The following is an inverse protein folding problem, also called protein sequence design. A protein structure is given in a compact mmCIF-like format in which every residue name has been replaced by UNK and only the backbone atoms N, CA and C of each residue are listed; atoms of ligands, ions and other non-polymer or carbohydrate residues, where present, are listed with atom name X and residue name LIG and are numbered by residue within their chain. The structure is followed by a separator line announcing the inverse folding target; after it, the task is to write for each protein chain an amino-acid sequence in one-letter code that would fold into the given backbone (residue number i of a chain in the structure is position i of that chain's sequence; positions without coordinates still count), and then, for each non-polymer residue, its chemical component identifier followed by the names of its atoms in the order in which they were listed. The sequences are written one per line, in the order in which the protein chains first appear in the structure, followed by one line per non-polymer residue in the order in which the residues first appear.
data_IF_981775038181
#
_entry.id   IF_981775038181
#
_cell.length_a   1.000
_cell.length_b   1.000
_cell.length_c   1.000
_cell.angle_alpha   90.00
_cell.angle_beta   90.00
_cell.angle_gamma   90.00
#
_symmetry.space_group_name_H-M   'P 1'
#
loop_
_entity.id
_entity.type
_entity.pdbx_description
1 polymer ?
#
# COMPACT_ATOMS: atom_id res chain seq x y z
N UNK A 1 35.25 -7.32 4.18
CA UNK A 1 33.92 -7.32 3.70
C UNK A 1 33.43 -6.19 3.41
N UNK A 2 33.52 -5.19 2.37
CA UNK A 2 33.07 -3.39 2.57
C UNK A 2 31.66 -3.78 2.13
N UNK A 3 30.81 -2.77 3.13
CA UNK A 3 29.53 -2.97 3.01
C UNK A 3 29.18 -1.63 1.79
N UNK A 4 28.74 -1.92 0.78
CA UNK A 4 28.77 -0.90 -0.20
C UNK A 4 27.38 -0.27 0.16
N UNK A 5 27.41 1.18 0.54
CA UNK A 5 26.39 2.21 0.81
C UNK A 5 26.24 2.66 -0.89
N UNK A 6 24.86 1.98 -0.56
CA UNK A 6 24.37 2.75 -2.03
C UNK A 6 23.81 4.08 -2.29
N UNK A 7 24.52 4.86 -2.77
CA UNK A 7 23.66 6.22 -2.51
C UNK A 7 22.47 6.27 -3.57
N UNK A 8 21.43 7.36 -2.64
CA UNK A 8 20.20 6.75 -3.26
C UNK A 8 19.62 7.99 -4.39
N UNK A 9 20.22 7.51 -5.81
CA UNK A 9 19.90 8.52 -6.69
C UNK A 9 18.93 8.98 -6.69
N UNK A 10 19.01 10.65 -7.12
CA UNK A 10 17.40 11.38 -6.93
C UNK A 10 16.88 10.92 -8.59
N UNK A 11 15.52 10.61 -7.88
CA UNK A 11 14.66 10.47 -9.14
C UNK A 11 13.79 11.91 -9.67
N UNK A 12 14.12 11.49 -11.30
CA UNK A 12 13.84 13.13 -11.99
C UNK A 12 12.57 13.32 -11.46
N UNK A 13 11.70 14.52 -11.64
CA UNK A 13 10.89 14.96 -10.95
C UNK A 13 10.57 16.17 -12.06
N UNK A 14 9.19 15.96 -12.62
CA UNK A 14 8.91 17.34 -13.31
C UNK A 14 7.42 18.07 -12.50
N UNK A 15 7.65 18.87 -12.86
CA UNK A 15 6.37 19.93 -12.29
C UNK A 15 5.17 20.33 -13.32
N UNK A 16 3.92 20.38 -12.73
CA UNK A 16 2.77 19.82 -13.65
C UNK A 16 1.88 21.32 -12.74
N UNK A 17 1.01 22.33 -13.40
CA UNK A 17 -0.02 23.02 -13.25
C UNK A 17 -1.29 22.29 -12.84
N UNK A 18 -1.59 21.72 -11.87
CA UNK A 18 -3.17 21.16 -11.77
C UNK A 18 -4.25 22.05 -11.09
N UNK A 19 -5.06 22.23 -11.41
CA UNK A 19 -6.27 22.72 -10.31
C UNK A 19 -7.09 21.73 -9.66
N UNK A 20 -7.26 21.56 -8.00
CA UNK A 20 -7.42 20.78 -7.21
C UNK A 20 -9.01 21.67 -6.40
N UNK A 21 -9.36 21.01 -6.04
CA UNK A 21 -10.84 20.85 -5.15
C UNK A 21 -9.96 21.57 -3.96
N UNK A 22 -9.92 22.57 -3.46
CA UNK A 22 -9.37 23.17 -2.13
C UNK A 22 -9.96 22.42 -0.44
N UNK A 23 -11.31 22.58 -1.17
CA UNK A 23 -12.48 21.71 -0.12
C UNK A 23 -11.59 19.84 0.45
N UNK A 24 -11.53 18.93 -0.81
CA UNK A 24 -10.83 18.07 -0.57
C UNK A 24 -9.24 18.00 0.03
N UNK A 25 -8.65 18.43 -0.98
CA UNK A 25 -7.23 18.80 -0.35
C UNK A 25 -7.33 18.89 0.81
N UNK A 26 -7.73 19.97 1.73
CA UNK A 26 -8.33 20.53 3.17
C UNK A 26 -8.30 19.39 3.84
N UNK A 27 -9.28 18.74 3.54
CA UNK A 27 -10.08 17.69 4.30
C UNK A 27 -8.83 16.46 4.23
N UNK A 28 -8.47 16.06 3.05
CA UNK A 28 -7.21 15.32 3.14
C UNK A 28 -5.68 15.39 3.83
N UNK A 29 -5.50 16.28 3.95
CA UNK A 29 -4.66 17.06 4.51
C UNK A 29 -4.75 16.92 6.09
N UNK A 30 -6.05 17.35 6.68
CA UNK A 30 -6.23 17.53 7.94
C UNK A 30 -6.40 15.33 8.34
N UNK A 31 -6.82 14.75 7.94
CA UNK A 31 -6.80 13.50 8.05
C UNK A 31 -5.74 12.80 7.76
N UNK A 32 -4.77 13.29 6.87
CA UNK A 32 -3.27 12.47 6.53
C UNK A 32 -2.34 13.30 7.31
N UNK A 33 -2.63 14.65 8.18
CA UNK A 33 -1.53 15.01 8.86
C UNK A 33 -0.17 16.12 7.90
N UNK A 34 -0.66 15.87 6.40
CA UNK A 34 0.31 16.29 5.52
C UNK A 34 0.41 17.54 5.62
N UNK A 35 1.36 18.44 5.46
CA UNK A 35 1.27 19.89 4.71
C UNK A 35 1.55 20.40 4.16
N UNK A 36 1.33 19.77 3.29
CA UNK A 36 1.95 20.05 1.63
C UNK A 36 1.24 19.26 0.42
N UNK A 37 0.97 20.65 -0.22
CA UNK A 37 0.02 19.84 -1.61
C UNK A 37 0.86 18.94 -2.60
N UNK A 38 2.27 19.06 -2.78
CA UNK A 38 3.32 17.95 -3.22
C UNK A 38 3.10 17.09 -2.78
N UNK A 39 3.79 16.82 -1.28
CA UNK A 39 3.70 15.43 -0.90
C UNK A 39 2.72 15.04 -0.49
N UNK A 40 1.13 15.77 -0.34
CA UNK A 40 -0.18 14.94 -0.25
C UNK A 40 -0.48 14.46 -1.82
N UNK A 41 0.23 14.83 -2.81
CA UNK A 41 -0.35 14.04 -4.15
C UNK A 41 0.57 13.22 -4.27
N UNK A 42 1.97 13.16 -4.22
CA UNK A 42 2.99 11.92 -4.30
C UNK A 42 2.26 10.80 -3.31
N UNK A 43 2.10 10.97 -2.14
CA UNK A 43 1.40 9.70 -1.30
C UNK A 43 -0.06 9.37 -1.60
N UNK A 44 -1.01 9.94 -2.33
CA UNK A 44 -1.89 9.74 -2.62
C UNK A 44 -1.60 8.74 -4.45
N UNK A 45 -1.06 9.39 -4.93
CA UNK A 45 -0.42 8.17 -6.49
C UNK A 45 0.16 7.23 -5.54
N UNK A 46 0.88 7.24 -5.29
CA UNK A 46 1.42 5.72 -4.41
C UNK A 46 0.37 4.88 -3.86
N UNK A 47 -0.43 6.02 -3.43
CA UNK A 47 -1.53 4.97 -2.96
C UNK A 47 -2.35 4.02 -3.43
N UNK A 48 -3.15 5.39 -4.47
CA UNK A 48 -3.66 4.49 -6.08
C UNK A 48 -2.82 3.57 -6.48
N UNK A 49 -1.83 3.20 -6.73
CA UNK A 49 -0.91 2.39 -7.04
C UNK A 49 -0.59 1.05 -6.28
N UNK A 50 -0.82 1.21 -5.33
CA UNK A 50 -0.78 0.04 -4.50
C UNK A 50 -2.35 -0.59 -4.20
N UNK A 51 -2.96 0.34 -4.11
CA UNK A 51 -4.52 -0.57 -3.97
C UNK A 51 -4.87 -1.11 -5.64
N UNK A 52 -4.13 -0.29 -6.95
CA UNK A 52 -4.29 -1.04 -7.98
C UNK A 52 -3.87 -2.55 -8.15
N UNK A 53 -2.74 -2.35 -7.74
CA UNK A 53 -2.07 -3.60 -7.60
C UNK A 53 -2.52 -5.10 -6.49
N UNK A 54 -3.11 -4.54 -5.66
CA UNK A 54 -3.71 -5.47 -5.26
C UNK A 54 -5.25 -6.14 -5.63
N UNK A 55 -5.79 -4.80 -6.39
CA UNK A 55 -6.65 -5.69 -7.36
C UNK A 55 -6.47 -6.57 -8.21
N UNK A 56 -5.18 -6.54 -8.77
CA UNK A 56 -4.66 -8.08 -9.26
C UNK A 56 -4.68 -8.79 -9.20
N UNK A 57 -4.00 -9.07 -7.52
CA UNK A 57 -4.51 -10.48 -6.95
C UNK A 57 -5.87 -10.49 -6.73
N UNK A 58 -6.73 -9.48 -7.03
CA UNK A 58 -8.20 -10.56 -6.68
C UNK A 58 -8.29 -11.38 -8.36
N UNK A 59 -7.61 -11.08 -9.61
CA UNK A 59 -7.72 -11.56 -10.58
C UNK A 59 -7.45 -13.09 -10.74
N UNK A 60 -6.40 -12.81 -9.55
CA UNK A 60 -5.85 -14.24 -8.85
C UNK A 60 -6.49 -15.40 -8.39
N UNK A 61 -7.66 -15.28 -7.87
CA UNK A 61 -8.13 -15.90 -7.40
C UNK A 61 -9.66 -16.59 -7.83
N UNK A 62 -8.90 -18.23 -7.77
CA UNK A 62 -9.70 -19.20 -8.93
C UNK A 62 -9.05 -19.51 -10.28
N UNK A 63 -7.88 -18.95 -10.28
CA UNK A 63 -7.14 -19.41 -11.22
C UNK A 63 -5.75 -19.84 -10.90
N UNK A 64 -5.35 -19.47 -10.03
CA UNK A 64 -4.47 -20.53 -9.20
C UNK A 64 -4.99 -21.47 -8.74
N UNK A 65 -4.60 -22.62 -8.54
CA UNK A 65 -4.62 -24.15 -7.75
C UNK A 65 -4.14 -23.78 -6.28
N UNK A 66 -4.70 -23.65 -5.12
CA UNK A 66 -4.12 -23.64 -4.01
C UNK A 66 -3.82 -25.13 -3.47
N UNK A 67 -2.01 -25.33 -3.48
CA UNK A 67 -2.21 -26.86 -2.97
C UNK A 67 -1.43 -26.63 -1.61
N UNK A 68 -2.63 -26.94 -0.28
CA UNK A 68 -2.38 -27.18 0.99
C UNK A 68 -3.48 -27.89 1.61
N UNK A 69 -2.86 -28.20 2.59
CA UNK A 69 -4.28 -28.72 3.65
C UNK A 69 -4.68 -27.84 4.82
N UNK A 70 -5.78 -26.98 4.57
CA UNK A 70 -6.35 -26.16 5.12
C UNK A 70 -6.75 -27.05 7.17
N UNK A 71 -7.09 -28.29 6.91
CA UNK A 71 -7.12 -28.66 8.15
C UNK A 71 -6.10 -29.18 8.82
N UNK A 72 -4.99 -29.29 8.45
CA UNK A 72 -3.50 -29.13 9.19
C UNK A 72 -3.25 -27.98 9.39
N UNK A 73 -3.40 -26.89 8.64
CA UNK A 73 -3.38 -25.34 9.25
C UNK A 73 -4.03 -24.68 10.58
N UNK A 74 -4.61 -25.87 10.39
CA UNK A 74 -6.22 -25.16 11.38
C UNK A 74 -5.83 -25.99 13.09
N UNK A 75 -5.77 -27.07 12.71
CA UNK A 75 -4.77 -28.14 14.25
C UNK A 75 -4.16 -26.96 14.83
N UNK A 76 -4.40 -27.37 16.67
CA UNK A 76 -3.47 -26.26 16.90
C UNK A 76 -4.45 -25.07 17.26
N UNK A 77 -5.80 -24.45 16.52
CA UNK A 77 -7.06 -23.80 17.72
C UNK A 77 -7.86 -24.26 18.05
N UNK A 78 -7.42 -25.61 18.84
CA UNK A 78 -7.89 -26.03 19.67
C UNK A 78 -8.55 -24.69 21.07
N UNK A 79 -9.64 -23.66 20.61
CA UNK A 79 -9.74 -23.00 22.01
C UNK A 79 -10.31 -24.22 23.09
N UNK A 80 -9.35 -24.07 24.26
CA UNK A 80 -9.47 -24.61 25.48
C UNK A 80 -10.09 -23.87 26.11
N UNK A 81 -11.65 -23.90 25.55
CA UNK A 81 -12.58 -22.58 26.21
C UNK A 81 -13.16 -23.30 27.69
N UNK A 82 -12.72 -23.86 28.80
CA UNK A 82 -12.62 -24.70 29.60
C UNK A 82 -12.15 -24.75 30.78
N UNK A 83 -12.00 -23.24 31.54
CA UNK A 83 -11.43 -23.05 32.76
C UNK A 83 -12.20 -21.96 33.40
#
# INVERSE_FOLDING_TARGET
MAVATRVREKRPATRTNVVLDDELVREAMKLTGITTKRTLLDEALRMLIRIRKQERIRELFGTVDWDGDLDAMREGRSFDGDR
#
